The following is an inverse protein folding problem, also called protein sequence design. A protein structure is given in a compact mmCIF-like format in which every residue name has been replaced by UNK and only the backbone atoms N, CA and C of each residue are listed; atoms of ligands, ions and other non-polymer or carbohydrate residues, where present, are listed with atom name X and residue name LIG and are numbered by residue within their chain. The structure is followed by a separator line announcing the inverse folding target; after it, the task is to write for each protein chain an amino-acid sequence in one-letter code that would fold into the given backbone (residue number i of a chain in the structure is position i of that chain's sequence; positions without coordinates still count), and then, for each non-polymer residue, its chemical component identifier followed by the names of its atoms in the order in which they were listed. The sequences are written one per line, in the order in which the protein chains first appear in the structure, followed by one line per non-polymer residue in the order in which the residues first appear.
data_IF_141789467898
#
_entry.id   IF_141789467898
#
_cell.length_a   1.000
_cell.length_b   1.000
_cell.length_c   1.000
_cell.angle_alpha   90.00
_cell.angle_beta   90.00
_cell.angle_gamma   90.00
#
_symmetry.space_group_name_H-M   'P 1'
#
loop_
_entity.id
_entity.type
_entity.pdbx_description
1 polymer ?
#
# COMPACT_ATOMS: atom_id res chain seq x y z
N UNK A 1 -12.45 83.47 -46.48
CA UNK A 1 -13.26 82.92 -45.35
C UNK A 1 -12.81 82.18 -45.09
N UNK A 2 -13.01 82.16 -43.44
CA UNK A 2 -13.08 80.45 -42.30
C UNK A 2 -12.57 79.30 -42.75
N UNK A 3 -11.95 79.01 -42.00
CA UNK A 3 -12.11 76.97 -41.50
C UNK A 3 -10.74 76.76 -41.94
N UNK A 4 -9.74 76.43 -40.04
CA UNK A 4 -10.20 75.36 -39.35
C UNK A 4 -10.21 73.97 -39.58
N UNK A 5 -8.58 73.47 -39.74
CA UNK A 5 -7.86 72.71 -38.83
C UNK A 5 -9.05 71.30 -38.42
N UNK A 6 -7.78 70.21 -38.34
CA UNK A 6 -8.21 68.56 -37.82
C UNK A 6 -6.59 68.06 -37.74
N UNK A 7 -6.38 68.01 -36.04
CA UNK A 7 -5.87 67.50 -35.38
C UNK A 7 -6.17 65.76 -35.59
N UNK A 8 -5.51 65.37 -35.71
CA UNK A 8 -5.63 63.65 -35.57
C UNK A 8 -4.70 63.12 -34.59
N UNK A 9 -4.58 63.03 -33.80
CA UNK A 9 -3.50 62.62 -32.81
C UNK A 9 -3.32 61.18 -32.37
N UNK A 10 -3.02 60.22 -32.64
CA UNK A 10 -2.81 58.95 -32.61
C UNK A 10 -2.76 58.10 -31.07
N UNK A 11 -3.39 58.05 -30.22
CA UNK A 11 -3.12 57.11 -29.20
C UNK A 11 -3.33 55.66 -29.11
N UNK A 12 -2.22 55.25 -29.19
CA UNK A 12 -1.56 53.95 -28.98
C UNK A 12 -2.41 53.40 -27.48
N UNK A 13 -3.28 52.69 -27.29
CA UNK A 13 -3.55 51.97 -26.00
C UNK A 13 -3.23 50.70 -26.05
N UNK A 14 -1.92 50.09 -25.11
CA UNK A 14 -1.50 49.06 -24.79
C UNK A 14 -2.27 48.35 -24.06
N UNK A 15 -2.92 46.93 -24.51
CA UNK A 15 -3.62 46.16 -23.36
C UNK A 15 -3.15 45.07 -23.14
N UNK A 16 -2.96 45.73 -21.40
CA UNK A 16 -2.10 45.07 -20.39
C UNK A 16 -3.18 43.84 -20.26
N UNK A 17 -2.82 41.92 -20.73
CA UNK A 17 -3.48 40.77 -20.46
C UNK A 17 -3.54 41.14 -19.20
N UNK A 18 -3.93 40.77 -17.60
CA UNK A 18 -3.07 39.78 -16.99
C UNK A 18 -3.05 38.17 -17.23
N UNK A 19 -1.83 37.74 -16.96
CA UNK A 19 -1.57 36.43 -16.85
C UNK A 19 -2.67 35.81 -15.71
N UNK A 20 -3.34 35.30 -15.65
CA UNK A 20 -4.33 34.20 -14.41
C UNK A 20 -3.45 32.67 -13.96
N UNK A 21 -2.54 32.44 -13.34
CA UNK A 21 -2.20 31.62 -12.74
C UNK A 21 -3.15 30.52 -12.87
N UNK A 22 -3.49 29.85 -13.67
CA UNK A 22 -4.03 28.55 -13.28
C UNK A 22 -3.73 27.75 -12.75
N UNK A 23 -4.42 27.26 -11.52
CA UNK A 23 -3.46 26.30 -10.39
C UNK A 23 -3.61 25.11 -11.30
N UNK A 24 -2.01 24.74 -11.09
CA UNK A 24 -1.46 23.63 -11.25
C UNK A 24 -2.37 22.15 -10.45
N UNK A 25 -3.32 21.76 -10.49
CA UNK A 25 -3.66 20.49 -9.92
C UNK A 25 -2.71 19.59 -10.58
N UNK A 26 -1.54 19.42 -9.93
CA UNK A 26 -0.59 17.87 -9.82
C UNK A 26 -1.33 16.97 -9.01
N UNK A 27 -2.10 16.11 -9.39
CA UNK A 27 -2.59 15.04 -9.12
C UNK A 27 -1.74 14.07 -8.86
N UNK A 28 -0.86 14.60 -7.53
CA UNK A 28 -0.37 13.85 -6.76
C UNK A 28 -0.67 12.23 -6.19
N UNK A 29 0.03 11.35 -6.72
CA UNK A 29 -0.69 9.93 -6.39
C UNK A 29 -0.10 9.42 -4.83
N UNK A 30 -2.16 9.48 -4.30
CA UNK A 30 -2.21 9.16 -3.16
C UNK A 30 -1.31 7.99 -2.66
N UNK A 31 -0.47 8.73 -1.51
CA UNK A 31 0.55 7.47 -0.81
C UNK A 31 -0.28 6.89 0.02
N UNK A 32 -0.21 5.00 -0.48
CA UNK A 32 -0.98 3.78 -0.58
C UNK A 32 -0.38 3.83 1.05
N UNK A 33 0.78 4.22 1.74
CA UNK A 33 1.21 4.26 3.01
C UNK A 33 1.12 5.58 3.97
N UNK A 34 0.42 4.98 5.46
CA UNK A 34 0.71 6.59 6.47
C UNK A 34 2.36 6.55 6.31
N UNK A 35 2.06 8.08 7.18
CA UNK A 35 3.65 8.50 7.72
C UNK A 35 4.22 7.62 8.70
N UNK A 36 3.24 6.96 9.35
CA UNK A 36 3.62 6.14 10.32
C UNK A 36 3.95 4.54 9.81
N UNK A 37 3.07 4.09 8.83
CA UNK A 37 3.42 2.94 8.30
C UNK A 37 4.59 2.87 7.04
N UNK A 38 5.05 4.61 6.93
CA UNK A 38 6.20 4.55 5.90
C UNK A 38 7.78 4.20 7.05
N UNK A 39 7.31 5.20 8.18
CA UNK A 39 8.55 4.74 9.13
C UNK A 39 8.93 3.56 10.14
N UNK A 40 7.83 2.46 10.00
CA UNK A 40 7.72 1.07 9.96
C UNK A 40 8.38 0.25 8.87
N UNK A 41 7.91 0.35 8.00
CA UNK A 41 8.26 -0.18 6.79
C UNK A 41 10.51 0.48 6.72
N UNK A 42 10.82 1.68 6.94
CA UNK A 42 12.03 1.75 7.37
C UNK A 42 12.81 1.12 8.22
N UNK A 43 11.79 0.95 9.75
CA UNK A 43 12.70 0.28 10.44
C UNK A 43 12.77 -1.22 10.53
N UNK A 44 11.87 -1.69 9.41
CA UNK A 44 12.02 -2.97 9.19
C UNK A 44 12.71 -3.45 8.16
N UNK A 45 14.20 -3.09 8.49
CA UNK A 45 15.00 -3.90 7.27
C UNK A 45 15.20 -5.48 7.41
N UNK A 46 14.85 -6.61 8.08
CA UNK A 46 14.72 -7.53 7.73
C UNK A 46 13.64 -7.72 7.11
N UNK A 47 13.98 -8.61 5.78
CA UNK A 47 12.87 -9.11 4.93
C UNK A 47 11.39 -9.13 5.55
N UNK A 48 11.22 -10.32 6.58
CA UNK A 48 10.10 -10.88 6.76
C UNK A 48 9.38 -9.80 7.72
N UNK A 49 9.92 -9.22 8.16
CA UNK A 49 9.53 -8.17 9.32
C UNK A 49 9.11 -6.52 8.45
N UNK A 50 9.79 -6.76 7.42
CA UNK A 50 9.38 -5.67 6.72
C UNK A 50 7.37 -6.02 6.10
N UNK A 51 7.88 -7.53 5.33
CA UNK A 51 6.32 -8.44 5.18
C UNK A 51 5.68 -8.27 5.89
N UNK A 52 5.50 -8.38 6.88
CA UNK A 52 4.51 -8.05 8.54
C UNK A 52 4.20 -6.51 8.57
N UNK A 53 5.43 -5.92 8.40
CA UNK A 53 4.51 -3.97 7.78
C UNK A 53 3.64 -4.13 7.23
N UNK A 54 3.84 -4.39 5.86
CA UNK A 54 2.97 -4.56 4.57
C UNK A 54 1.76 -5.08 4.67
N UNK A 55 1.55 -6.53 5.34
CA UNK A 55 0.77 -7.07 5.56
C UNK A 55 -0.63 -6.41 6.56
N UNK A 56 -0.14 -5.48 7.54
CA UNK A 56 -0.50 -5.27 8.82
C UNK A 56 -1.11 -3.82 8.27
N UNK A 57 -0.53 -3.14 7.01
CA UNK A 57 -1.11 -1.76 6.39
C UNK A 57 -1.76 -2.47 5.46
N UNK A 58 -2.10 -3.61 4.58
CA UNK A 58 -2.93 -4.27 3.95
C UNK A 58 -4.61 -4.50 5.25
N UNK A 59 -4.03 -5.22 5.81
CA UNK A 59 -5.56 -5.78 6.83
C UNK A 59 -6.11 -4.02 7.88
N UNK A 60 -5.30 -3.03 7.76
CA UNK A 60 -5.90 -2.30 8.46
C UNK A 60 -6.76 -1.31 7.56
N UNK A 61 -6.63 -1.58 5.80
CA UNK A 61 -7.18 -0.58 5.08
C UNK A 61 -8.54 -1.93 4.66
N UNK A 62 -8.30 -2.98 4.87
CA UNK A 62 -9.68 -4.18 4.97
C UNK A 62 -10.32 -4.12 6.06
N UNK A 63 -9.74 -3.71 7.51
CA UNK A 63 -10.31 -3.21 8.76
C UNK A 63 -11.60 -1.84 8.06
N UNK A 64 -10.74 -0.73 7.67
CA UNK A 64 -11.65 0.26 7.62
C UNK A 64 -12.79 0.21 6.35
N UNK A 65 -12.10 -0.65 5.71
CA UNK A 65 -13.20 -1.32 4.45
C UNK A 65 -14.69 -2.03 5.38
N UNK A 66 -14.87 -2.95 6.26
CA UNK A 66 -15.27 -3.62 6.88
C UNK A 66 -16.34 -2.58 8.00
N UNK A 67 -15.43 -1.09 8.45
CA UNK A 67 -16.25 -0.83 8.91
C UNK A 67 -16.09 -0.60 10.52
N UNK A 68 -16.44 0.42 11.47
CA UNK A 68 -16.20 0.59 13.11
C UNK A 68 -16.50 -0.48 13.95
N UNK A 69 -17.23 -1.39 13.03
CA UNK A 69 -17.63 -2.38 14.08
C UNK A 69 -17.01 -4.22 14.05
N UNK A 70 -16.05 -4.10 12.97
CA UNK A 70 -14.78 -5.00 12.82
C UNK A 70 -14.06 -5.11 13.53
N UNK A 71 -13.74 -4.42 14.42
CA UNK A 71 -12.76 -4.53 16.13
C UNK A 71 -13.64 -3.73 17.03
N UNK A 72 -12.98 -4.22 18.07
CA UNK A 72 -13.45 -3.50 19.69
C UNK A 72 -12.36 -2.18 19.67
N UNK A 73 -13.10 -1.42 20.26
CA UNK A 73 -12.35 0.10 20.62
C UNK A 73 -11.18 0.05 21.34
N UNK A 74 -10.88 -1.10 22.03
CA UNK A 74 -9.91 -1.20 22.91
C UNK A 74 -8.98 -1.59 21.93
N UNK A 75 -9.12 -2.21 21.20
CA UNK A 75 -7.89 -2.84 20.04
C UNK A 75 -7.97 -1.80 19.04
N UNK A 76 -8.61 -0.98 18.17
CA UNK A 76 -8.34 0.22 17.95
C UNK A 76 -7.72 1.46 18.38
N UNK A 77 -7.58 1.51 19.79
CA UNK A 77 -6.83 2.24 20.25
C UNK A 77 -5.65 2.10 20.64
N UNK A 78 -5.45 0.86 20.91
CA UNK A 78 -3.64 0.00 20.76
C UNK A 78 -3.18 -0.09 19.60
N UNK A 79 -4.07 -0.17 18.73
CA UNK A 79 -3.41 -0.22 17.10
C UNK A 79 -3.05 1.20 16.63
N UNK A 80 -3.46 1.86 17.27
CA UNK A 80 -3.41 3.45 16.94
C UNK A 80 -2.04 4.01 16.91
N UNK A 81 -1.83 3.65 18.49
CA UNK A 81 -0.67 4.10 19.18
C UNK A 81 0.89 3.33 18.67
N UNK A 82 0.73 2.51 17.67
CA UNK A 82 1.81 1.64 17.01
C UNK A 82 1.52 2.05 15.51
N UNK A 83 0.58 2.32 14.78
CA UNK A 83 0.56 2.12 13.60
C UNK A 83 -0.15 3.47 13.53
N UNK A 84 -1.02 4.74 13.96
CA UNK A 84 -1.57 5.62 13.65
C UNK A 84 -2.59 5.66 13.41
N UNK A 85 -3.78 6.51 13.45
CA UNK A 85 -4.98 6.50 13.35
C UNK A 85 -5.77 5.41 11.94
N UNK A 86 -6.75 4.86 12.11
CA UNK A 86 -7.13 4.23 11.05
C UNK A 86 -7.23 4.63 9.42
N UNK A 87 -6.65 4.05 8.62
CA UNK A 87 -6.60 4.44 7.34
C UNK A 87 -7.87 5.10 6.77
N UNK A 88 -8.23 6.14 6.24
CA UNK A 88 -9.47 6.82 5.67
C UNK A 88 -9.27 6.92 4.20
N UNK A 89 -10.84 6.92 3.49
CA UNK A 89 -10.42 7.44 1.97
C UNK A 89 -11.93 6.75 1.61
N UNK A 90 -12.14 6.52 0.32
CA UNK A 90 -13.10 6.00 -0.48
C UNK A 90 -12.60 4.57 -0.19
N UNK A 91 -13.99 4.11 -0.94
CA UNK A 91 -13.86 2.16 -1.02
C UNK A 91 -13.19 2.07 -1.82
N UNK A 92 -13.00 2.69 -3.56
CA UNK A 92 -11.93 2.82 -3.79
C UNK A 92 -10.61 3.22 -3.92
N UNK A 93 -10.22 4.11 -3.23
CA UNK A 93 -8.87 4.86 -2.78
C UNK A 93 -8.43 3.43 -1.71
N UNK A 94 -8.84 3.23 -0.56
CA UNK A 94 -8.76 1.95 0.24
C UNK A 94 -8.53 0.41 -0.36
N UNK A 95 -8.98 0.33 -1.38
CA UNK A 95 -8.73 -0.91 -2.13
C UNK A 95 -7.76 -0.66 -3.21
N UNK A 96 -7.52 0.43 -3.83
CA UNK A 96 -5.92 0.93 -4.80
C UNK A 96 -5.06 0.57 -3.23
N UNK A 97 -5.30 1.30 -2.48
CA UNK A 97 -3.86 1.26 -0.63
C UNK A 97 -3.99 0.03 -0.95
N UNK A 98 -4.87 -1.17 -0.69
CA UNK A 98 -4.18 -2.32 -0.80
C UNK A 98 -3.25 -2.84 -2.00
N UNK A 99 -3.77 -3.10 -2.93
CA UNK A 99 -3.37 -3.32 -3.92
C UNK A 99 -1.83 -2.49 -4.34
N UNK A 100 -1.91 -1.29 -4.42
CA UNK A 100 -0.09 -0.81 -4.24
C UNK A 100 0.73 -1.03 -2.85
N UNK A 101 -0.02 -1.47 -2.03
CA UNK A 101 0.72 -2.43 -0.80
C UNK A 101 1.39 -4.18 -0.93
N UNK A 102 0.30 -4.34 -2.03
CA UNK A 102 0.73 -5.70 -2.10
C UNK A 102 1.66 -5.72 -3.06
N UNK A 103 1.83 -4.68 -4.86
CA UNK A 103 3.07 -4.69 -5.60
C UNK A 103 4.15 -3.71 -4.75
N UNK A 104 4.25 -2.76 -3.72
CA UNK A 104 5.27 -2.87 -2.94
C UNK A 104 6.02 -4.11 -2.08
N UNK A 105 5.01 -4.91 -1.23
CA UNK A 105 5.91 -6.01 -1.15
C UNK A 105 6.31 -7.01 -2.33
N UNK A 106 5.46 -7.35 -3.44
CA UNK A 106 6.04 -7.75 -4.58
C UNK A 106 7.57 -7.16 -4.65
N UNK A 107 7.74 -6.19 -5.26
CA UNK A 107 9.09 -5.53 -5.38
C UNK A 107 10.00 -5.77 -4.47
N UNK A 108 9.40 -5.84 -3.03
CA UNK A 108 10.04 -5.95 -1.84
C UNK A 108 11.33 -7.32 -2.01
N UNK A 109 10.40 -8.30 -2.06
CA UNK A 109 10.46 -9.64 -2.12
C UNK A 109 11.23 -10.19 -3.68
N UNK A 110 11.34 -9.64 -4.25
CA UNK A 110 11.77 -9.25 -6.24
C UNK A 110 13.37 -8.84 -5.89
N UNK A 111 13.80 -7.93 -5.07
CA UNK A 111 14.43 -6.97 -5.25
C UNK A 111 15.30 -8.15 -4.06
N UNK A 112 15.09 -8.52 -2.69
CA UNK A 112 15.83 -9.17 -2.11
C UNK A 112 16.22 -10.74 -2.70
N UNK A 113 15.61 -11.34 -4.05
CA UNK A 113 15.71 -12.51 -4.51
C UNK A 113 16.80 -12.38 -6.14
N UNK A 114 16.17 -10.99 -6.62
CA UNK A 114 17.20 -10.72 -7.31
C UNK A 114 18.70 -10.53 -7.19
N UNK A 115 19.43 -9.81 -5.75
CA UNK A 115 20.36 -10.09 -5.23
C UNK A 115 20.75 -11.26 -4.84
N UNK A 116 19.95 -12.17 -4.17
CA UNK A 116 20.23 -13.55 -3.22
C UNK A 116 18.82 -14.49 -3.65
N UNK A 117 18.58 -15.23 -4.50
CA UNK A 117 17.87 -16.15 -4.98
C UNK A 117 17.16 -17.15 -3.78
N UNK A 118 18.76 -17.61 -3.42
CA UNK A 118 18.13 -18.57 -2.23
C UNK A 118 18.21 -18.05 -0.66
N UNK A 119 18.35 -16.39 -0.63
CA UNK A 119 17.97 -15.99 0.76
C UNK A 119 17.07 -16.75 1.64
N UNK A 120 17.38 -17.53 2.78
CA UNK A 120 16.73 -17.81 3.76
C UNK A 120 15.19 -17.37 4.00
N UNK A 121 15.24 -15.98 4.20
CA UNK A 121 13.98 -15.20 4.13
C UNK A 121 12.89 -15.36 3.41
N UNK A 122 13.24 -15.59 1.95
CA UNK A 122 12.01 -15.80 0.95
C UNK A 122 10.87 -16.08 1.27
N UNK A 123 11.92 -17.66 1.88
CA UNK A 123 10.31 -18.00 1.45
C UNK A 123 8.98 -18.40 2.97
N UNK A 124 9.94 -17.85 3.66
CA UNK A 124 8.83 -17.43 5.00
C UNK A 124 8.09 -15.97 5.02
N UNK A 125 8.88 -15.06 4.33
CA UNK A 125 8.23 -14.05 3.84
C UNK A 125 6.94 -14.00 2.46
N UNK A 126 7.41 -14.59 1.47
CA UNK A 126 5.74 -14.92 0.88
C UNK A 126 4.93 -15.99 1.21
N UNK A 127 4.98 -17.01 1.92
CA UNK A 127 3.80 -17.91 2.52
C UNK A 127 3.29 -17.00 3.75
N UNK A 128 4.03 -16.19 4.31
CA UNK A 128 3.00 -15.34 5.53
C UNK A 128 2.41 -14.45 4.26
N UNK A 129 3.18 -13.58 3.34
CA UNK A 129 2.24 -13.22 2.71
C UNK A 129 0.82 -13.13 1.68
N UNK A 130 1.15 -14.97 1.04
CA UNK A 130 0.06 -15.12 0.16
C UNK A 130 -1.23 -15.74 1.34
N UNK A 131 -0.67 -16.04 2.18
CA UNK A 131 -2.38 -16.43 3.48
C UNK A 131 -2.52 -15.43 3.74
N UNK A 132 -1.72 -14.24 4.04
CA UNK A 132 -2.78 -13.21 4.38
C UNK A 132 -3.48 -12.40 3.20
N UNK A 133 -3.13 -12.39 1.81
CA UNK A 133 -3.57 -11.60 0.44
C UNK A 133 -4.90 -13.01 0.13
N UNK A 134 -4.75 -14.19 0.46
CA UNK A 134 -5.73 -15.27 0.13
C UNK A 134 -7.31 -14.68 1.05
N UNK A 135 -6.56 -14.73 2.34
CA UNK A 135 -8.12 -13.83 2.92
C UNK A 135 -8.42 -12.74 2.43
N UNK A 136 -7.88 -11.63 2.08
CA UNK A 136 -7.92 -10.30 1.68
C UNK A 136 -8.85 -10.21 0.67
N UNK A 137 -8.30 -10.97 -0.97
CA UNK A 137 -9.19 -11.48 -1.44
C UNK A 137 -10.15 -12.30 -1.41
N UNK A 138 -10.55 -12.90 -0.92
CA UNK A 138 -11.71 -13.75 -0.03
C UNK A 138 -12.63 -13.14 0.22
N UNK A 139 -12.59 -12.07 1.08
CA UNK A 139 -13.19 -10.60 2.00
C UNK A 139 -13.95 -9.94 0.64
N UNK A 140 -12.72 -9.58 -0.46
CA UNK A 140 -12.81 -7.93 -1.23
C UNK A 140 -13.34 -8.95 -2.66
N UNK A 141 -13.03 -10.07 -3.15
CA UNK A 141 -13.70 -10.55 -4.26
C UNK A 141 -15.30 -10.04 -4.86
N UNK A 142 -15.90 -11.15 -3.40
CA UNK A 142 -17.29 -10.78 -3.45
C UNK A 142 -17.91 -9.06 -3.99
N UNK A 143 -17.28 -8.71 -3.79
CA UNK A 143 -17.85 -7.10 -3.60
C UNK A 143 -17.13 -5.90 -5.15
N UNK A 144 -16.63 -6.93 -6.14
CA UNK A 144 -15.90 -6.68 -7.36
C UNK A 144 -17.22 -6.69 -8.04
N UNK A 145 -18.22 -7.05 -8.52
CA UNK A 145 -19.53 -6.98 -8.96
C UNK A 145 -19.89 -5.61 -8.91
N UNK A 146 -19.35 -5.66 -8.08
CA UNK A 146 -20.33 -3.91 -7.09
C UNK A 146 -19.69 -2.69 -7.12
N UNK A 147 -18.72 -2.72 -7.90
CA UNK A 147 -17.78 -1.65 -8.23
C UNK A 147 -18.57 -0.22 -8.73
N UNK A 148 -18.38 0.68 -8.27
CA UNK A 148 -19.23 2.02 -8.91
C UNK A 148 -18.91 2.47 -9.20
N UNK A 149 -17.93 2.67 -9.68
CA UNK A 149 -17.12 3.42 -11.08
C UNK A 149 -15.48 2.89 -11.72
N UNK A 150 -15.00 3.09 -12.42
CA UNK A 150 -13.75 2.86 -13.26
C UNK A 150 -12.91 2.55 -12.52
N UNK A 151 -12.75 3.77 -11.84
CA UNK A 151 -11.54 3.77 -10.77
C UNK A 151 -11.61 2.66 -9.89
N UNK A 152 -12.80 2.08 -9.05
CA UNK A 152 -13.15 1.56 -7.99
C UNK A 152 -12.52 0.09 -8.96
N UNK A 153 -13.17 -0.45 -10.09
CA UNK A 153 -12.94 -1.44 -11.01
C UNK A 153 -10.77 -1.81 -11.13
N UNK A 154 -11.04 -0.99 -11.54
CA UNK A 154 -9.47 -0.70 -11.57
C UNK A 154 -8.60 -1.11 -10.52
N UNK A 155 -8.68 -0.46 -9.62
CA UNK A 155 -8.32 -1.34 -7.45
C UNK A 155 -8.23 -2.38 -7.97
N UNK A 156 -9.70 -3.08 -8.11
CA UNK A 156 -9.85 -4.44 -8.02
C UNK A 156 -8.89 -5.26 -8.98
N UNK A 157 -9.23 -4.50 -10.20
CA UNK A 157 -7.66 -5.84 -11.08
C UNK A 157 -7.09 -5.98 -10.77
N UNK A 158 -6.35 -4.45 -10.59
CA UNK A 158 -4.32 -4.32 -10.06
C UNK A 158 -4.45 -5.21 -8.46
N UNK A 159 -5.44 -5.45 -7.63
CA UNK A 159 -5.69 -5.95 -6.28
C UNK A 159 -5.55 -7.90 -6.99
N UNK A 160 -6.19 -7.92 -7.71
CA UNK A 160 -6.65 -9.68 -7.97
C UNK A 160 -5.36 -10.15 -8.66
N UNK A 161 -4.30 -9.00 -9.75
CA UNK A 161 -3.32 -9.44 -10.63
C UNK A 161 -2.02 -9.35 -9.36
N UNK A 162 -2.27 -8.63 -8.58
CA UNK A 162 -1.06 -8.68 -7.62
C UNK A 162 -0.91 -9.94 -6.47
N UNK A 163 -2.37 -10.21 -5.82
CA UNK A 163 -2.98 -11.28 -5.20
C UNK A 163 -2.63 -12.90 -6.03
N UNK A 164 -2.77 -12.85 -7.45
CA UNK A 164 -2.69 -13.63 -8.31
C UNK A 164 -0.85 -13.88 -8.38
N UNK A 165 -0.10 -13.00 -8.77
CA UNK A 165 1.65 -13.09 -8.56
C UNK A 165 1.84 -13.68 -7.23
N UNK A 166 1.44 -13.15 -6.32
CA UNK A 166 2.07 -13.55 -4.92
C UNK A 166 1.63 -15.30 -4.91
N UNK A 167 0.43 -15.54 -4.63
CA UNK A 167 0.09 -17.21 -4.61
C UNK A 167 0.35 -17.64 -5.99
N UNK A 168 0.81 -17.21 -7.21
CA UNK A 168 1.84 -18.74 -7.58
C UNK A 168 3.32 -18.39 -7.91
N UNK A 169 3.43 -18.00 -6.72
CA UNK A 169 5.00 -17.82 -6.56
C UNK A 169 5.34 -18.44 -5.30
N UNK A 170 4.34 -18.44 -4.16
CA UNK A 170 4.10 -19.03 -2.76
C UNK A 170 4.28 -20.44 -3.29
N UNK A 171 3.11 -20.82 -4.22
CA UNK A 171 2.70 -22.48 -4.81
C UNK A 171 4.12 -23.14 -5.04
N UNK A 172 5.15 -22.34 -6.08
CA UNK A 172 6.20 -22.64 -6.69
C UNK A 172 7.43 -22.90 -5.45
N UNK A 173 7.23 -22.40 -3.94
CA UNK A 173 8.06 -22.94 -3.17
C UNK A 173 7.86 -24.65 -2.64
N UNK A 174 9.12 -25.10 -2.05
CA UNK A 174 9.35 -26.49 -1.55
C UNK A 174 8.40 -26.00 -0.14
N UNK A 175 8.26 -27.17 0.53
CA UNK A 175 7.56 -27.70 1.95
C UNK A 175 8.44 -26.86 2.77
N UNK A 176 7.59 -26.44 3.76
CA UNK A 176 8.66 -25.57 5.18
C UNK A 176 9.32 -27.03 5.61
N UNK A 177 10.54 -26.45 5.57
CA UNK A 177 11.55 -27.01 6.19
C UNK A 177 11.22 -27.48 7.58
N UNK A 178 11.14 -28.93 7.81
CA UNK A 178 10.36 -29.39 9.20
C UNK A 178 11.80 -28.40 10.53
N UNK A 179 11.56 -27.40 11.04
CA UNK A 179 12.57 -27.56 12.56
C UNK A 179 12.67 -28.17 13.15
N UNK A 180 14.31 -28.91 12.77
CA UNK A 180 15.21 -29.59 13.69
C UNK A 180 14.55 -28.81 14.80
N UNK A 181 14.08 -29.82 15.86
CA UNK A 181 13.96 -29.23 17.21
C UNK A 181 15.50 -29.43 17.61
N UNK A 182 15.32 -28.44 18.93
CA UNK A 182 16.20 -27.85 19.57
C UNK A 182 16.02 -29.37 20.17
N UNK A 183 17.12 -30.45 20.22
CA UNK A 183 17.30 -31.38 21.13
C UNK A 183 18.17 -30.41 22.47
N UNK A 184 17.03 -30.79 23.59
CA UNK A 184 17.21 -30.55 24.87
C UNK A 184 18.72 -31.22 25.23
N UNK A 185 20.20 -29.89 25.69
CA UNK A 185 21.02 -30.62 25.99
C UNK A 185 20.64 -30.82 27.55
N UNK A 186 20.90 -32.48 27.26
CA UNK A 186 21.30 -33.10 28.64
C UNK A 186 21.55 -32.55 30.11
N UNK A 187 20.38 -33.93 30.48
CA UNK A 187 20.41 -33.59 32.19
C UNK A 187 21.75 -34.35 32.18
N UNK A 188 22.75 -33.68 33.08
CA UNK A 188 23.66 -33.86 33.88
C UNK A 188 23.32 -34.37 34.91
N UNK A 189 23.00 -35.99 35.27
CA UNK A 189 23.26 -36.86 36.36
C UNK A 189 24.75 -36.75 37.18
N UNK A 190 23.81 -35.76 38.45
CA UNK A 190 25.29 -35.47 39.58
C UNK A 190 24.48 -36.05 41.10
N UNK A 191 24.63 -37.54 41.36
CA UNK A 191 25.01 -38.31 42.21
C UNK A 191 26.40 -37.95 42.66
N UNK A 192 26.37 -37.36 43.88
CA UNK A 192 26.99 -38.00 45.01
C UNK A 192 26.88 -36.81 46.38
#
# INVERSE_FOLDING_TARGET
MIARAYIFLVTTSLLLIPAQAMPINSTQAREHLTPQEIDLVKDAQVLDKRIDVFIKAAERRLLALNGPDAASAKQLKKDSESWGELPSGTRAELIGDIARILDEAITNIDDVSYRDEKNPLIPKALRNLAAVTSRIVDQLKPLQAQAKSDAEASSFDQLLENAESILQAANKLPPPAEQKGKSKTEKTKGTN
#
